data_IF_880214897668
#
_entry.id   IF_880214897668
#
_cell.length_a   1.000
_cell.length_b   1.000
_cell.length_c   1.000
_cell.angle_alpha   90.00
_cell.angle_beta   90.00
_cell.angle_gamma   90.00
#
_symmetry.space_group_name_H-M   'P 1'
#
loop_
_entity.id
_entity.type
_entity.pdbx_description
1 polymer ?
#
# COMPACT_ATOMS: atom_id res chain seq x y z
N UNK A 1 -48.58 -40.81 18.39
CA UNK A 1 -48.73 -39.95 16.89
C UNK A 1 -48.51 -38.62 16.92
N UNK A 2 -47.02 -38.21 16.05
CA UNK A 2 -46.44 -37.31 15.96
C UNK A 2 -46.88 -36.41 15.21
N UNK A 3 -47.40 -35.29 14.91
CA UNK A 3 -48.01 -34.65 14.11
C UNK A 3 -47.27 -33.84 12.93
N UNK A 4 -47.29 -34.54 11.87
CA UNK A 4 -45.76 -33.71 10.85
C UNK A 4 -46.88 -32.30 10.44
N UNK A 5 -45.56 -31.09 11.05
CA UNK A 5 -46.50 -29.79 11.11
C UNK A 5 -46.23 -29.63 9.13
N UNK A 6 -46.76 -29.19 8.24
CA UNK A 6 -46.65 -28.78 6.79
C UNK A 6 -46.07 -27.59 6.46
N UNK A 7 -44.87 -27.69 5.65
CA UNK A 7 -44.26 -26.37 5.74
C UNK A 7 -44.98 -25.32 4.82
N UNK A 8 -44.76 -24.17 5.86
CA UNK A 8 -45.79 -23.26 5.21
C UNK A 8 -45.15 -22.47 3.98
N UNK A 9 -46.23 -22.28 2.71
CA UNK A 9 -45.73 -21.69 1.99
C UNK A 9 -45.24 -20.48 1.98
N UNK A 10 -44.17 -20.34 1.65
CA UNK A 10 -43.41 -19.04 1.47
C UNK A 10 -44.11 -17.63 0.85
N UNK A 11 -44.85 -16.85 1.76
CA UNK A 11 -45.29 -15.38 0.86
C UNK A 11 -44.42 -14.77 0.29
N UNK A 12 -45.03 -14.16 -1.40
CA UNK A 12 -44.16 -13.39 -2.04
C UNK A 12 -43.56 -12.19 -1.60
N UNK A 13 -44.01 -11.68 -0.51
CA UNK A 13 -42.87 -11.19 -0.23
C UNK A 13 -41.91 -11.57 0.69
N UNK A 14 -41.57 -12.54 1.24
CA UNK A 14 -40.58 -13.41 1.71
C UNK A 14 -39.61 -13.82 0.81
N UNK A 15 -40.35 -14.69 -0.36
CA UNK A 15 -39.53 -14.71 -1.52
C UNK A 15 -38.70 -12.91 -2.31
N UNK A 16 -38.76 -12.22 -2.13
CA UNK A 16 -38.82 -11.13 -2.60
C UNK A 16 -37.84 -10.72 -1.58
N UNK A 17 -37.75 -10.55 -0.59
CA UNK A 17 -36.56 -10.51 0.36
C UNK A 17 -35.39 -10.94 0.35
N UNK A 18 -35.69 -12.43 -0.28
CA UNK A 18 -34.75 -13.41 -0.27
C UNK A 18 -33.93 -13.49 -1.26
N UNK A 19 -34.84 -12.85 -2.36
CA UNK A 19 -34.07 -12.52 -3.93
C UNK A 19 -33.00 -11.20 -3.27
N UNK A 20 -34.00 -10.15 -3.01
CA UNK A 20 -32.77 -9.02 -3.00
C UNK A 20 -31.42 -9.19 -1.92
N UNK A 21 -31.66 -9.96 -0.94
CA UNK A 21 -30.57 -10.21 -0.17
C UNK A 21 -29.80 -11.12 -0.84
N UNK A 22 -30.30 -12.14 -1.81
CA UNK A 22 -29.48 -12.72 -2.34
C UNK A 22 -28.69 -11.71 -3.52
N UNK A 23 -29.32 -10.50 -4.00
CA UNK A 23 -28.76 -9.93 -5.16
C UNK A 23 -27.66 -9.22 -4.45
N UNK A 24 -28.24 -8.51 -3.09
CA UNK A 24 -26.90 -7.37 -2.22
C UNK A 24 -26.42 -8.82 -1.85
N UNK A 25 -25.72 -9.97 -1.52
CA UNK A 25 -24.96 -10.78 -1.38
C UNK A 25 -23.82 -10.95 -2.85
N UNK A 26 -24.73 -11.19 -4.37
CA UNK A 26 -23.99 -11.55 -5.32
C UNK A 26 -23.01 -9.86 -5.18
N UNK A 27 -23.63 -8.66 -5.35
CA UNK A 27 -23.17 -7.74 -5.59
C UNK A 27 -21.83 -7.33 -4.36
N UNK A 28 -22.45 -8.17 -3.31
CA UNK A 28 -20.81 -7.97 -2.37
C UNK A 28 -20.08 -8.88 -2.71
N UNK A 29 -19.90 -9.72 -3.20
CA UNK A 29 -19.16 -10.75 -3.76
C UNK A 29 -18.36 -10.90 -5.23
N UNK A 30 -19.30 -9.70 -6.17
CA UNK A 30 -18.61 -9.26 -7.40
C UNK A 30 -18.01 -8.42 -6.66
N UNK A 31 -18.23 -7.26 -6.04
CA UNK A 31 -17.31 -6.08 -5.89
C UNK A 31 -15.72 -6.47 -4.89
N UNK A 32 -16.05 -7.54 -3.68
CA UNK A 32 -15.13 -8.22 -3.09
C UNK A 32 -13.76 -9.16 -4.57
N UNK A 33 -14.30 -9.98 -5.17
CA UNK A 33 -13.58 -10.48 -6.26
C UNK A 33 -12.76 -9.32 -7.02
N UNK A 34 -13.34 -8.36 -7.66
CA UNK A 34 -12.95 -7.41 -8.50
C UNK A 34 -11.82 -6.55 -7.69
N UNK A 35 -11.89 -6.56 -6.47
CA UNK A 35 -10.72 -5.31 -6.04
C UNK A 35 -9.55 -6.69 -5.47
N UNK A 36 -10.01 -7.56 -5.14
CA UNK A 36 -8.89 -8.43 -5.11
C UNK A 36 -7.88 -8.63 -6.53
N UNK A 37 -8.65 -9.01 -7.48
CA UNK A 37 -8.31 -9.29 -8.83
C UNK A 37 -7.08 -7.77 -8.98
N UNK A 38 -7.36 -6.63 -9.02
CA UNK A 38 -7.25 -5.51 -9.13
C UNK A 38 -6.14 -5.12 -8.85
N UNK A 39 -5.85 -5.66 -7.66
CA UNK A 39 -4.67 -4.96 -6.67
C UNK A 39 -3.43 -6.45 -6.59
N UNK A 40 -4.08 -7.23 -7.47
CA UNK A 40 -3.32 -8.27 -7.70
C UNK A 40 -2.41 -8.13 -9.43
N UNK A 41 -3.66 -7.81 -10.25
CA UNK A 41 -3.16 -6.90 -11.35
C UNK A 41 -1.87 -6.47 -11.51
N UNK A 42 -2.14 -5.30 -10.85
CA UNK A 42 -1.17 -4.08 -10.60
C UNK A 42 0.34 -4.65 -10.56
N UNK A 43 0.41 -5.50 -9.07
CA UNK A 43 1.45 -6.36 -8.63
C UNK A 43 2.20 -6.97 -9.13
N UNK A 44 1.34 -7.95 -10.57
CA UNK A 44 1.59 -9.31 -11.60
C UNK A 44 2.26 -7.92 -12.81
N UNK A 45 1.45 -7.25 -12.83
CA UNK A 45 2.21 -5.81 -13.92
C UNK A 45 3.54 -5.69 -13.83
N UNK A 46 3.50 -5.42 -12.35
CA UNK A 46 5.12 -4.94 -11.64
C UNK A 46 6.00 -5.96 -12.07
N UNK A 47 5.78 -7.02 -11.67
CA UNK A 47 6.74 -8.03 -11.63
C UNK A 47 6.94 -8.82 -13.24
N UNK A 48 5.77 -8.98 -13.95
CA UNK A 48 5.95 -8.89 -15.07
C UNK A 48 6.63 -8.40 -16.19
N UNK A 49 6.50 -7.63 -16.11
CA UNK A 49 7.53 -6.21 -16.77
C UNK A 49 8.90 -6.01 -16.45
N UNK A 50 8.91 -5.90 -15.02
CA UNK A 50 10.76 -6.09 -14.87
C UNK A 50 11.31 -7.04 -13.97
N UNK A 51 10.71 -7.91 -14.25
CA UNK A 51 11.75 -9.54 -13.85
C UNK A 51 11.28 -10.77 -14.58
N UNK A 52 11.95 -10.38 -15.95
CA UNK A 52 12.41 -11.51 -17.16
C UNK A 52 13.39 -12.57 -16.41
N UNK A 53 14.23 -11.99 -15.54
CA UNK A 53 14.95 -12.94 -14.95
C UNK A 53 14.97 -14.05 -13.88
N UNK A 54 14.84 -14.91 -14.31
CA UNK A 54 14.38 -16.49 -13.55
C UNK A 54 14.85 -16.49 -11.90
N UNK A 55 15.99 -15.92 -11.26
CA UNK A 55 16.38 -15.59 -10.26
C UNK A 55 15.99 -15.08 -9.91
N UNK A 56 14.58 -13.85 -9.64
CA UNK A 56 14.09 -13.40 -8.46
C UNK A 56 12.37 -14.34 -8.43
N UNK A 57 11.90 -14.62 -9.00
CA UNK A 57 10.65 -15.43 -9.19
C UNK A 57 11.21 -16.76 -7.99
N UNK A 58 12.16 -17.29 -7.82
CA UNK A 58 11.88 -18.58 -6.95
C UNK A 58 11.87 -18.07 -5.45
N UNK A 59 12.03 -16.79 -5.21
CA UNK A 59 11.99 -16.62 -3.13
C UNK A 59 10.35 -15.86 -3.38
N UNK A 60 9.65 -15.79 -4.58
CA UNK A 60 8.51 -15.09 -4.12
C UNK A 60 7.21 -15.81 -3.45
N UNK A 61 6.80 -15.66 -2.53
CA UNK A 61 5.74 -16.57 -1.78
C UNK A 61 4.34 -16.26 -2.02
N UNK A 62 3.42 -17.17 -2.39
CA UNK A 62 2.39 -17.32 -3.89
C UNK A 62 1.62 -16.34 -2.70
N UNK A 63 0.97 -15.11 -2.10
CA UNK A 63 0.51 -14.53 -0.68
C UNK A 63 -0.65 -13.72 -1.40
N UNK A 64 -1.67 -13.90 -0.40
CA UNK A 64 -3.12 -13.13 -0.74
C UNK A 64 -2.93 -12.03 -0.64
N UNK A 65 -3.00 -11.16 -1.00
CA UNK A 65 -2.93 -9.28 -1.38
C UNK A 65 -3.34 -8.78 0.12
N UNK A 66 -3.51 -8.11 0.93
CA UNK A 66 -3.95 -7.21 2.25
C UNK A 66 -5.12 -6.62 1.12
N UNK A 67 -6.50 -7.31 1.39
CA UNK A 67 -7.84 -6.80 1.04
C UNK A 67 -7.65 -5.89 2.92
N UNK A 68 -8.20 -3.85 2.39
CA UNK A 68 -8.79 -2.94 2.91
C UNK A 68 -10.05 -3.83 3.90
N UNK A 69 -9.89 -3.92 5.13
CA UNK A 69 -11.07 -4.26 6.01
C UNK A 69 -11.79 -2.89 6.32
N UNK A 70 -12.77 -2.74 5.16
CA UNK A 70 -14.31 -1.80 5.41
C UNK A 70 -14.90 -1.35 6.94
N UNK A 71 -15.24 -2.47 7.27
CA UNK A 71 -15.58 -2.72 8.85
C UNK A 71 -16.03 -1.41 9.76
N UNK A 72 -15.37 0.14 9.10
CA UNK A 72 -14.71 1.01 9.64
C UNK A 72 -14.74 2.61 8.97
N UNK A 73 -14.72 2.22 7.51
CA UNK A 73 -14.58 3.02 6.65
C UNK A 73 -16.26 3.71 6.32
N UNK A 74 -15.72 5.05 6.38
CA UNK A 74 -17.51 5.82 5.94
C UNK A 74 -17.79 5.32 4.83
N UNK A 75 -19.24 5.71 4.34
CA UNK A 75 -19.64 4.94 2.72
C UNK A 75 -19.03 5.95 2.20
N UNK A 76 -19.13 7.80 2.01
CA UNK A 76 -18.31 8.30 1.13
C UNK A 76 -17.03 7.48 0.81
N UNK A 77 -15.80 7.36 1.85
CA UNK A 77 -15.00 6.27 1.59
C UNK A 77 -15.12 5.02 0.60
N UNK A 78 -16.06 4.45 0.57
CA UNK A 78 -16.46 3.32 0.42
C UNK A 78 -16.51 3.52 -1.15
N UNK A 79 -17.33 4.40 -1.56
CA UNK A 79 -17.68 4.79 -2.80
C UNK A 79 -16.40 5.51 -3.66
N UNK A 80 -15.75 6.37 -2.92
CA UNK A 80 -13.90 6.93 -3.22
C UNK A 80 -13.56 5.60 -3.79
N UNK A 81 -13.22 4.75 -3.07
CA UNK A 81 -12.70 3.32 -3.24
C UNK A 81 -13.10 2.62 -4.52
N UNK A 82 -13.77 2.21 -4.52
CA UNK A 82 -15.14 1.98 -5.93
C UNK A 82 -15.34 2.55 -7.37
N UNK A 83 -14.71 4.09 -6.80
CA UNK A 83 -14.53 5.00 -7.96
C UNK A 83 -13.43 5.12 -8.54
N UNK A 84 -12.32 4.64 -7.42
CA UNK A 84 -10.81 4.17 -7.79
C UNK A 84 -10.39 3.49 -8.45
N UNK A 85 -11.61 2.62 -8.45
CA UNK A 85 -11.04 0.85 -8.98
C UNK A 85 -11.51 1.27 -10.75
N UNK A 86 -12.30 1.78 -11.02
CA UNK A 86 -12.27 2.26 -12.61
C UNK A 86 -11.22 2.92 -13.89
N UNK A 87 -10.37 3.78 -12.78
CA UNK A 87 -9.49 4.65 -13.24
C UNK A 87 -8.32 3.57 -13.35
N UNK A 88 -7.78 3.82 -14.45
CA UNK A 88 -6.58 3.05 -14.78
C UNK A 88 -5.25 3.50 -14.01
N UNK A 89 -4.56 2.19 -13.29
CA UNK A 89 -3.12 2.29 -12.08
C UNK A 89 -2.07 2.88 -13.01
N UNK A 90 -1.53 3.63 -12.19
CA UNK A 90 -0.23 4.22 -13.12
C UNK A 90 0.72 3.02 -12.80
N UNK A 91 1.98 3.51 -13.29
CA UNK A 91 3.23 2.44 -12.77
C UNK A 91 3.17 2.44 -11.75
N UNK A 92 3.48 1.41 -10.60
CA UNK A 92 3.92 1.60 -9.25
C UNK A 92 6.08 2.12 -9.35
N UNK A 93 5.97 3.03 -8.28
CA UNK A 93 7.38 2.79 -8.31
C UNK A 93 7.99 1.78 -7.57
N UNK A 94 7.31 1.16 -6.74
CA UNK A 94 7.94 -0.44 -6.08
C UNK A 94 6.50 -0.86 -5.72
N UNK A 95 7.44 -1.49 -4.49
CA UNK A 95 6.10 -2.67 -4.29
C UNK A 95 6.60 -2.63 -2.52
N UNK A 96 5.95 -2.26 -1.70
CA UNK A 96 6.15 -2.39 -0.27
C UNK A 96 5.61 -3.75 0.51
N UNK A 97 6.41 -4.63 1.22
CA UNK A 97 6.46 -5.41 1.79
C UNK A 97 6.94 -5.67 3.31
N UNK A 98 5.91 -5.92 4.41
CA UNK A 98 6.19 -5.91 5.81
C UNK A 98 5.75 -7.52 5.75
N UNK A 99 6.74 -7.95 6.83
CA UNK A 99 5.98 -9.47 6.62
C UNK A 99 5.84 -9.82 8.07
N UNK A 100 5.77 -8.79 9.12
CA UNK A 100 5.30 -9.03 10.49
C UNK A 100 4.10 -8.55 10.57
N UNK A 101 3.36 -8.14 9.66
CA UNK A 101 1.84 -7.53 9.49
C UNK A 101 1.56 -8.01 8.36
N UNK A 102 1.89 -8.58 7.38
CA UNK A 102 1.06 -9.54 6.05
C UNK A 102 0.84 -8.66 5.15
N UNK A 103 2.00 -7.50 5.23
CA UNK A 103 1.34 -6.35 4.45
C UNK A 103 2.32 -6.45 2.74
N UNK A 104 1.55 -6.06 1.82
CA UNK A 104 2.37 -6.41 0.18
C UNK A 104 1.53 -5.54 -0.13
N UNK A 105 2.22 -4.06 -0.88
CA UNK A 105 1.22 -3.14 -1.27
C UNK A 105 1.89 -2.58 -2.01
N UNK A 106 1.57 -1.87 -3.47
CA UNK A 106 2.43 -1.11 -4.47
C UNK A 106 2.27 -0.16 -4.15
N UNK A 107 3.53 0.96 -3.75
CA UNK A 107 4.11 2.47 -3.78
C UNK A 107 3.54 3.20 -5.07
N UNK A 108 2.50 4.11 -4.97
CA UNK A 108 2.64 4.88 -6.16
C UNK A 108 2.98 6.21 -5.97
N UNK A 109 3.36 7.25 -6.75
CA UNK A 109 2.99 8.89 -6.84
C UNK A 109 2.15 9.45 -5.98
N UNK A 110 2.50 10.14 -5.30
CA UNK A 110 1.54 11.00 -4.54
C UNK A 110 0.72 10.20 -3.66
N UNK A 111 -0.23 11.48 -2.68
CA UNK A 111 -0.95 11.06 -1.66
C UNK A 111 -2.07 11.50 -2.18
N UNK A 112 -2.69 11.75 -2.89
CA UNK A 112 -3.71 12.15 -3.38
C UNK A 112 -5.13 10.97 -2.78
N UNK A 113 -6.06 11.24 -2.60
CA UNK A 113 -7.22 10.31 -2.14
C UNK A 113 -7.42 8.49 -3.27
N UNK A 114 -7.17 9.44 -4.33
CA UNK A 114 -7.18 8.06 -5.89
C UNK A 114 -6.34 7.41 -5.24
N UNK A 115 -4.92 7.39 -5.04
CA UNK A 115 -3.96 7.14 -4.77
C UNK A 115 -3.57 6.08 -3.29
N UNK A 116 -3.92 6.74 -2.33
CA UNK A 116 -4.34 6.05 -1.18
C UNK A 116 -5.66 5.07 -1.22
N UNK A 117 -6.59 5.56 -1.73
CA UNK A 117 -7.79 4.16 -1.98
C UNK A 117 -6.85 2.86 -2.08
N UNK A 118 -6.00 2.48 -3.13
CA UNK A 118 -5.60 2.17 -3.87
C UNK A 118 -4.67 1.12 -3.74
N UNK A 119 -3.55 2.19 -2.84
CA UNK A 119 -2.11 1.38 -2.72
C UNK A 119 -1.86 2.47 -1.57
N UNK A 120 -0.19 2.39 -1.03
CA UNK A 120 0.60 3.64 -0.47
C UNK A 120 1.22 4.41 -1.49
N UNK A 121 1.29 5.60 -0.86
CA UNK A 121 1.65 6.72 -1.77
C UNK A 121 2.76 7.44 -1.38
N UNK A 122 4.08 7.58 -2.43
CA UNK A 122 4.98 8.58 -1.88
C UNK A 122 4.79 9.88 -1.84
N UNK A 123 5.39 10.39 -0.49
CA UNK A 123 5.64 11.38 0.07
C UNK A 123 6.41 12.81 -1.21
N UNK A 124 5.83 13.48 -2.10
CA UNK A 124 6.37 14.49 -2.72
C UNK A 124 7.48 15.41 -1.59
N UNK A 125 8.73 15.51 -2.63
CA UNK A 125 9.97 16.20 -1.58
C UNK A 125 10.37 15.94 -0.49
N UNK A 126 10.44 14.15 -0.63
CA UNK A 126 11.19 13.25 -0.08
C UNK A 126 11.62 12.01 -0.85
N UNK A 127 13.17 11.54 -0.49
CA UNK A 127 13.73 10.94 -1.54
C UNK A 127 12.76 9.71 -2.54
N UNK A 128 13.03 10.00 -3.77
CA UNK A 128 11.98 8.88 -4.34
C UNK A 128 12.92 7.22 -4.08
N UNK A 129 11.83 6.40 -4.12
CA UNK A 129 12.19 5.20 -3.76
C UNK A 129 13.42 4.28 -4.34
N UNK A 130 14.40 3.93 -3.23
CA UNK A 130 15.65 3.48 -4.03
C UNK A 130 17.07 4.32 -4.10
N UNK A 131 16.60 5.61 -3.87
CA UNK A 131 17.68 6.76 -3.93
C UNK A 131 18.50 6.97 -2.30
N UNK A 132 19.20 7.65 -2.21
CA UNK A 132 19.56 7.98 -1.09
C UNK A 132 18.88 9.26 -0.49
N UNK A 133 18.48 8.96 0.84
CA UNK A 133 17.52 9.88 1.69
C UNK A 133 16.23 9.51 2.32
N UNK A 134 15.97 10.11 3.29
CA UNK A 134 14.58 9.53 3.29
C UNK A 134 13.32 9.30 2.38
N UNK A 135 12.85 8.23 2.31
CA UNK A 135 11.89 7.85 1.33
C UNK A 135 10.68 7.99 2.12
N UNK A 136 9.69 9.03 2.61
CA UNK A 136 8.14 9.10 2.45
C UNK A 136 7.50 8.34 2.20
N UNK A 137 6.29 7.60 2.55
CA UNK A 137 5.32 6.50 2.41
C UNK A 137 4.33 6.77 3.35
N UNK A 138 2.91 7.64 2.54
CA UNK A 138 1.53 7.71 3.32
C UNK A 138 1.00 6.60 2.76
N UNK A 139 -0.16 6.16 3.89
CA UNK A 139 -1.31 5.02 3.51
C UNK A 139 -2.24 5.33 4.89
N UNK A 140 -3.44 5.05 4.47
CA UNK A 140 -5.05 5.72 5.31
C UNK A 140 -4.70 4.25 6.44
N UNK A 141 -5.04 5.01 7.48
CA UNK A 141 -5.10 4.25 8.67
C UNK A 141 -5.56 3.03 9.10
N UNK A 142 -6.95 3.28 8.21
CA UNK A 142 -7.97 1.94 8.05
C UNK A 142 -7.84 1.56 7.30
N UNK A 143 -6.80 1.57 6.23
CA UNK A 143 -6.75 0.92 5.01
C UNK A 143 -5.39 -0.16 5.11
N UNK A 144 -4.61 -0.07 3.79
CA UNK A 144 -3.00 -0.37 4.36
C UNK A 144 -1.98 -0.80 5.21
N UNK A 145 -2.73 0.61 6.19
CA UNK A 145 -1.71 0.68 7.07
C UNK A 145 -2.02 0.63 8.27
N UNK A 146 -3.32 -0.02 8.61
CA UNK A 146 -4.02 -0.20 9.25
C UNK A 146 -2.88 -1.15 10.33
N UNK A 147 -2.48 -2.63 9.89
CA UNK A 147 -1.18 -3.45 10.44
C UNK A 147 -0.18 -2.60 11.15
N UNK A 148 0.03 -1.10 10.81
CA UNK A 148 0.92 -0.78 11.05
C UNK A 148 0.92 -0.50 12.88
N UNK A 149 -0.22 -0.59 13.46
CA UNK A 149 -0.13 -0.61 14.73
C UNK A 149 0.01 -2.01 15.68
N UNK A 150 1.02 -2.64 15.00
CA UNK A 150 1.10 -4.49 15.36
C UNK A 150 3.02 -4.39 14.99
N UNK A 151 3.38 -3.15 14.18
CA UNK A 151 4.76 -3.30 13.92
C UNK A 151 5.29 -2.97 15.45
N UNK A 152 6.85 -3.54 15.23
CA UNK A 152 8.28 -2.80 16.56
C UNK A 152 9.43 -2.63 15.77
N UNK A 153 10.22 -1.64 16.92
CA UNK A 153 11.66 -1.83 16.31
C UNK A 153 12.36 -3.09 16.05
N UNK A 154 13.05 -2.96 15.31
CA UNK A 154 13.67 -4.21 14.83
C UNK A 154 13.13 -4.99 13.47
N UNK A 155 11.73 -4.93 13.73
CA UNK A 155 11.07 -5.53 12.36
C UNK A 155 11.25 -4.71 10.90
N UNK A 156 11.26 -5.66 10.11
CA UNK A 156 11.93 -5.53 9.11
C UNK A 156 11.08 -4.73 7.64
N UNK A 157 11.54 -3.94 7.13
CA UNK A 157 10.52 -3.44 5.68
C UNK A 157 11.34 -3.80 4.26
N UNK A 158 10.94 -4.76 3.29
CA UNK A 158 11.57 -4.39 2.26
C UNK A 158 10.83 -3.67 0.82
N UNK A 159 11.62 -2.68 0.41
CA UNK A 159 11.04 -2.08 -0.76
C UNK A 159 11.85 -2.69 -1.94
N UNK A 160 11.26 -3.14 -2.83
CA UNK A 160 11.17 -3.69 -4.02
C UNK A 160 11.36 -2.70 -5.42
N UNK A 161 12.42 -2.28 -5.57
CA UNK A 161 12.07 -1.44 -6.78
C UNK A 161 12.27 -1.73 -8.32
N UNK A 162 12.17 -1.14 -9.46
CA UNK A 162 12.51 -2.01 -10.56
C UNK A 162 14.10 -1.66 -10.42
N UNK A 163 14.97 -1.27 -9.80
CA UNK A 163 16.45 -1.42 -10.19
C UNK A 163 17.02 -2.72 -9.05
N UNK A 164 16.63 -3.10 -7.67
CA UNK A 164 16.94 -4.09 -6.81
C UNK A 164 15.59 -3.64 -5.51
N UNK A 165 16.41 -4.94 -4.67
CA UNK A 165 15.47 -4.68 -3.00
C UNK A 165 16.27 -3.85 -2.28
N UNK A 166 15.81 -3.15 -1.45
CA UNK A 166 16.04 -2.59 -0.69
C UNK A 166 15.19 -2.86 0.30
N UNK A 167 16.37 -3.64 1.57
CA UNK A 167 15.84 -3.49 3.00
C UNK A 167 15.97 -2.43 4.09
N UNK A 168 14.83 -2.19 4.88
CA UNK A 168 15.13 -1.49 5.95
C UNK A 168 14.98 -1.85 7.72
N UNK A 169 15.05 -1.85 8.85
CA UNK A 169 14.91 -1.95 9.83
C UNK A 169 14.04 -1.07 10.68
N UNK A 170 13.48 -1.41 11.20
CA UNK A 170 12.21 -0.36 12.35
C UNK A 170 13.52 0.67 13.25
N UNK A 171 14.01 1.08 13.43
CA UNK A 171 14.31 2.28 14.78
C UNK A 171 13.38 2.89 15.45
N UNK A 172 12.50 3.50 15.24
CA UNK A 172 11.92 4.25 15.71
C UNK A 172 10.34 3.97 15.39
N UNK A 173 9.36 4.50 16.61
CA UNK A 173 8.29 4.56 16.40
C UNK A 173 7.72 6.01 17.09
N UNK A 174 6.76 6.50 16.43
CA UNK A 174 6.64 7.94 17.22
C UNK A 174 5.40 8.60 16.97
N UNK A 175 4.36 9.61 17.40
CA UNK A 175 3.27 10.31 17.54
C UNK A 175 3.57 11.16 17.45
N UNK A 176 3.48 12.23 16.20
CA UNK A 176 3.42 13.47 16.28
C UNK A 176 1.75 14.41 15.63
N UNK A 177 1.80 15.55 15.40
CA UNK A 177 0.56 16.53 15.47
C UNK A 177 1.12 16.50 13.63
N UNK A 178 -0.13 16.93 12.73
CA UNK A 178 0.08 17.38 11.24
C UNK A 178 1.11 17.61 10.48
N UNK A 179 1.29 18.66 11.45
CA UNK A 179 1.87 19.58 11.27
C UNK A 179 3.89 19.46 11.37
N UNK A 180 4.07 18.49 11.62
CA UNK A 180 5.31 18.31 12.47
C UNK A 180 5.97 17.32 11.35
N UNK A 181 5.99 18.04 10.38
CA UNK A 181 7.04 16.90 8.64
C UNK A 181 8.32 17.22 9.20
N UNK A 182 9.17 17.58 10.45
CA UNK A 182 10.12 17.35 10.34
C UNK A 182 10.86 15.34 10.58
N UNK A 183 9.79 14.88 10.50
CA UNK A 183 10.13 13.33 10.66
C UNK A 183 10.38 12.74 8.91
N UNK A 184 9.73 13.83 8.00
CA UNK A 184 10.12 13.46 6.90
C UNK A 184 11.79 14.06 6.36
N UNK A 185 12.08 14.81 7.02
CA UNK A 185 13.67 15.46 6.68
C UNK A 185 14.52 14.56 6.39
N UNK A 186 15.49 15.03 5.59
CA UNK A 186 16.66 14.11 4.71
C UNK A 186 16.98 13.87 6.55
N UNK A 187 18.26 12.22 5.82
CA UNK A 187 18.38 11.77 7.16
C UNK A 187 19.64 11.46 6.46
N UNK A 188 20.94 11.42 7.63
CA UNK A 188 22.16 10.99 7.14
C UNK A 188 22.47 9.72 6.71
N UNK A 189 21.83 8.96 6.86
CA UNK A 189 21.47 7.64 6.81
C UNK A 189 20.38 7.10 5.75
N UNK A 190 20.82 6.16 4.67
CA UNK A 190 19.43 6.03 3.87
C UNK A 190 18.31 5.64 5.22
N UNK A 191 17.19 6.26 5.13
CA UNK A 191 15.82 5.72 5.40
C UNK A 191 14.66 5.94 5.11
N UNK A 192 13.32 4.96 5.24
CA UNK A 192 12.17 4.84 4.92
C UNK A 192 11.22 5.40 6.27
N UNK A 193 10.80 6.43 5.98
CA UNK A 193 9.33 6.58 6.97
C UNK A 193 8.19 6.68 6.85
N UNK A 194 7.32 5.36 7.32
CA UNK A 194 5.75 5.30 6.65
C UNK A 194 4.66 6.24 7.86
N UNK A 195 3.89 7.21 7.48
CA UNK A 195 2.77 7.82 7.89
C UNK A 195 1.75 7.43 7.83
N UNK A 196 0.64 7.33 8.67
CA UNK A 196 -0.65 7.04 8.96
C UNK A 196 -1.29 8.19 9.74
N UNK A 197 -2.53 8.05 9.25
CA UNK A 197 -3.50 8.96 10.76
C UNK A 197 -3.18 8.12 12.06
N UNK A 198 -3.37 8.84 13.32
CA UNK A 198 -3.78 8.42 14.41
C UNK A 198 -4.76 9.20 15.82
N UNK A 199 -5.55 8.52 16.25
CA UNK A 199 -5.58 7.29 16.80
C UNK A 199 -6.02 6.06 15.81
N UNK A 200 -6.09 4.64 15.54
CA UNK A 200 -6.17 4.29 14.67
C UNK A 200 -7.54 3.48 14.68
N UNK A 201 -8.45 3.36 15.65
CA UNK A 201 -10.09 3.54 16.05
C UNK A 201 -10.63 4.60 15.93
N UNK A 202 -10.36 5.99 15.51
CA UNK A 202 -10.81 6.87 15.33
C UNK A 202 -11.72 7.16 14.37
N UNK A 203 -13.14 7.68 14.60
CA UNK A 203 -13.99 7.92 13.37
C UNK A 203 -14.18 9.59 12.94
N UNK A 204 -13.64 9.95 12.28
CA UNK A 204 -13.74 11.32 11.67
C UNK A 204 -11.70 11.61 11.24
N UNK A 205 -11.42 12.93 11.42
CA UNK A 205 -10.51 13.85 11.26
C UNK A 205 -9.60 13.56 12.38
N UNK A 206 -8.24 12.72 11.94
CA UNK A 206 -7.15 12.17 12.63
C UNK A 206 -6.39 13.48 13.17
N UNK A 207 -6.83 13.98 14.58
CA UNK A 207 -5.74 14.34 15.20
C UNK A 207 -3.83 14.15 15.21
N UNK A 208 -3.55 13.41 14.81
CA UNK A 208 -2.06 12.88 15.28
C UNK A 208 -1.93 12.47 13.79
N UNK A 209 -0.53 11.94 13.63
CA UNK A 209 0.39 10.97 12.88
C UNK A 209 0.60 10.15 13.62
N UNK A 210 0.72 8.49 13.37
CA UNK A 210 1.57 7.56 13.10
C UNK A 210 2.50 7.43 12.74
N UNK A 211 3.83 7.42 12.96
CA UNK A 211 4.91 7.57 12.23
C UNK A 211 6.06 6.16 12.17
N UNK A 212 6.20 5.38 11.57
CA UNK A 212 7.33 4.50 11.86
C UNK A 212 8.79 4.93 10.86
N UNK A 213 9.95 4.70 11.41
CA UNK A 213 11.03 5.50 10.98
C UNK A 213 12.05 3.99 11.09
N UNK A 214 12.57 4.05 9.83
CA UNK A 214 12.99 2.34 9.41
C UNK A 214 14.63 2.75 8.65
N UNK A 215 15.73 2.79 9.27
CA UNK A 215 17.05 2.79 8.64
C UNK A 215 17.36 1.91 7.51
N UNK A 216 18.59 1.80 6.35
CA UNK A 216 18.89 0.97 5.04
C UNK A 216 20.12 0.15 6.29
N UNK A 217 19.21 -1.30 5.99
CA UNK A 217 20.40 -2.25 7.08
C UNK A 217 21.71 -2.43 5.90
N UNK A 218 21.71 -2.08 5.06
CA UNK A 218 23.01 -2.06 4.11
C UNK A 218 22.87 -0.66 3.69
N UNK A 219 23.76 0.60 4.15
CA UNK A 219 23.63 1.50 3.50
C UNK A 219 24.77 1.54 2.02
N UNK A 220 25.26 0.77 1.80
CA UNK A 220 26.50 0.84 0.73
C UNK A 220 25.36 0.18 -0.48
N UNK A 221 24.70 -0.56 -0.21
CA UNK A 221 23.87 -1.03 -1.57
C UNK A 221 23.17 0.42 -1.88
N UNK A 222 22.69 1.00 -1.61
CA UNK A 222 22.34 2.01 -1.86
C UNK A 222 23.30 3.53 -2.46
N UNK A 223 24.40 3.58 -1.72
CA UNK A 223 25.44 4.34 -2.30
C UNK A 223 25.94 3.85 -4.05
N UNK A 224 25.79 2.53 -4.29
CA UNK A 224 26.70 1.92 -5.33
C UNK A 224 25.61 3.00 -6.34
N UNK A 225 24.36 3.12 -6.08
CA UNK A 225 23.33 3.63 -7.36
C UNK A 225 23.97 4.62 -8.07
N UNK A 226 24.91 5.80 -7.44
CA UNK A 226 25.73 6.93 -7.90
C UNK A 226 26.31 6.31 -8.87
N UNK A 227 27.04 5.04 -8.83
CA UNK A 227 28.44 5.05 -9.80
C UNK A 227 28.27 4.31 -10.81
N UNK A 228 26.72 3.88 -11.09
CA UNK A 228 26.11 3.53 -12.45
C UNK A 228 25.83 4.85 -13.33
N UNK A 229 25.87 5.70 -13.30
CA UNK A 229 25.72 7.38 -13.51
C UNK A 229 27.37 7.34 -14.54
N UNK A 230 27.43 7.00 -15.74
CA UNK A 230 28.41 7.11 -16.40
C UNK A 230 28.55 9.09 -16.88
N UNK A 231 29.93 9.27 -17.22
CA UNK A 231 30.08 10.56 -17.13
C UNK A 231 29.46 11.08 -18.49
N UNK A 232 28.33 10.43 -18.86
CA UNK A 232 28.70 10.44 -20.50
C UNK A 232 27.44 11.37 -21.18
N UNK A 233 26.77 12.38 -20.15
CA UNK A 233 26.25 13.54 -20.35
C UNK A 233 26.04 14.23 -20.08
N UNK A 234 27.54 14.66 -19.74
CA UNK A 234 27.84 16.06 -19.54
C UNK A 234 28.14 16.94 -20.15
N UNK A 235 29.06 16.49 -21.28
CA UNK A 235 29.56 16.84 -22.75
C UNK A 235 29.44 16.83 -23.89
N UNK A 236 27.48 16.62 -24.21
CA UNK A 236 26.52 17.62 -24.95
C UNK A 236 26.24 18.90 -25.09
N UNK A 237 26.54 19.85 -24.11
CA UNK A 237 26.03 20.85 -23.81
C UNK A 237 27.31 22.24 -24.01
N UNK A 238 28.24 22.29 -24.37
CA UNK A 238 29.36 23.06 -24.45
C UNK A 238 29.78 23.76 -26.00
N UNK A 239 29.25 22.52 -27.24
CA UNK A 239 29.78 23.14 -28.14
C UNK A 239 28.59 23.75 -29.32
N UNK A 240 28.24 25.00 -29.03
CA UNK A 240 27.54 25.57 -29.66
C UNK A 240 27.45 27.18 -29.05
N UNK A 241 28.69 27.77 -29.67
CA UNK A 241 28.94 29.08 -29.64
C UNK A 241 29.66 29.32 -31.08
#
# INVERSE_FOLDING_TARGET
>A
MVRASMPRAMSGFERLLLFLGFLLLLLFATAHVYTSIFSHAAIRAFWNNQFSSARVRADWPQRTFAIPDFRFWSQKRIEAYQASLIVGVPRPLGVLRISAINLEVPVLEGTDDLTLNRAVGHIEGTAVPGAIGNVGIAGHRDGFFRGLKDIHPGDTLDLFTEKRNYRYVVDEIVIVPPEDVSVLAPRAEPGLTLVTCYPFYFVGSAPLRYVVRATASDPNNLANSRQSRSPAEEQEGQDSH
#
